data_IF_837554825401
#
_entry.id   IF_837554825401
#
_cell.length_a   1.000
_cell.length_b   1.000
_cell.length_c   1.000
_cell.angle_alpha   90.00
_cell.angle_beta   90.00
_cell.angle_gamma   90.00
#
_symmetry.space_group_name_H-M   'P 1'
#
loop_
_entity.id
_entity.type
_entity.pdbx_description
1 polymer ?
#
# COMPACT_ATOMS: atom_id res chain seq x y z
N UNK A 1 -1.76 -2.05 11.85
CA UNK A 1 -2.04 -1.46 10.96
C UNK A 1 -3.82 -2.22 10.48
N UNK A 2 -4.64 -1.31 10.64
CA UNK A 2 -5.91 -1.55 10.20
C UNK A 2 -6.44 -1.83 8.78
N UNK A 3 -7.41 -2.70 8.38
CA UNK A 3 -7.77 -3.30 6.67
C UNK A 3 -9.11 -3.09 7.66
N UNK A 4 -9.73 -2.11 6.45
CA UNK A 4 -11.07 -2.13 6.49
C UNK A 4 -12.11 -2.86 5.19
N UNK A 5 -13.12 -3.16 5.76
CA UNK A 5 -13.71 -4.86 4.96
C UNK A 5 -13.54 -4.00 3.53
N UNK A 6 -14.01 -2.81 3.19
CA UNK A 6 -14.19 -2.56 1.50
C UNK A 6 -13.01 -2.49 0.80
N UNK A 7 -11.45 -2.77 1.77
CA UNK A 7 -9.75 -2.27 1.14
C UNK A 7 -9.79 -4.31 0.88
N UNK A 8 -10.15 -4.76 1.97
CA UNK A 8 -10.10 -6.66 1.64
C UNK A 8 -10.79 -6.96 0.49
N UNK A 9 -11.99 -6.94 0.20
CA UNK A 9 -13.02 -6.94 -1.01
C UNK A 9 -12.04 -6.59 -2.41
N UNK A 10 -12.01 -5.54 -2.22
CA UNK A 10 -11.19 -5.23 -3.17
C UNK A 10 -9.67 -5.74 -3.48
N UNK A 11 -8.94 -6.09 -2.70
CA UNK A 11 -7.66 -6.65 -2.77
C UNK A 11 -8.19 -8.49 -3.27
N UNK A 12 -9.10 -9.23 -2.60
CA UNK A 12 -9.59 -9.94 -2.85
C UNK A 12 -9.68 -9.90 -4.32
N UNK A 13 -10.31 -9.01 -4.48
CA UNK A 13 -10.96 -8.93 -6.44
C UNK A 13 -9.89 -9.15 -7.07
N UNK A 14 -8.67 -8.05 -7.10
CA UNK A 14 -7.79 -8.47 -7.19
C UNK A 14 -6.72 -9.55 -7.40
N UNK A 15 -6.69 -10.59 -6.51
CA UNK A 15 -6.47 -11.51 -6.12
C UNK A 15 -7.07 -12.77 -7.19
N UNK A 16 -8.25 -12.50 -7.27
CA UNK A 16 -9.04 -13.93 -8.30
C UNK A 16 -8.69 -13.55 -9.38
N UNK A 17 -8.42 -12.18 -10.13
CA UNK A 17 -7.78 -11.80 -11.74
C UNK A 17 -6.07 -12.15 -11.88
N UNK A 18 -5.41 -12.50 -10.75
CA UNK A 18 -3.73 -12.89 -10.84
C UNK A 18 -3.88 -14.51 -10.59
N UNK A 19 -2.62 -14.69 -10.88
CA UNK A 19 -2.27 -16.18 -11.19
C UNK A 19 -2.43 -16.87 -9.97
N UNK A 20 -3.05 -18.48 -9.53
CA UNK A 20 -3.50 -19.22 -8.35
C UNK A 20 -1.96 -19.36 -7.51
N UNK A 21 -2.37 -18.24 -6.78
CA UNK A 21 -0.89 -18.45 -5.06
C UNK A 21 0.13 -17.12 -5.57
N UNK A 22 -0.56 -16.39 -5.87
CA UNK A 22 0.02 -14.52 -5.99
C UNK A 22 -0.24 -14.03 -4.48
N UNK A 23 1.13 -13.20 -4.63
CA UNK A 23 1.27 -12.92 -2.81
C UNK A 23 1.29 -11.67 -2.82
N UNK A 24 0.62 -11.08 -1.97
CA UNK A 24 0.35 -9.70 -2.25
C UNK A 24 1.56 -9.35 -1.17
N UNK A 25 2.45 -8.33 -1.57
CA UNK A 25 3.65 -8.42 -0.94
C UNK A 25 3.56 -6.17 -1.08
N UNK A 26 3.73 -5.61 0.33
CA UNK A 26 3.45 -4.17 0.26
C UNK A 26 4.91 -4.11 1.33
N UNK A 27 6.04 -3.01 0.44
CA UNK A 27 7.23 -2.27 0.47
C UNK A 27 7.18 -1.06 0.62
N UNK A 28 7.61 -0.51 0.87
CA UNK A 28 8.26 1.06 1.37
C UNK A 28 8.91 1.36 -0.55
N UNK A 29 8.06 2.35 -1.22
CA UNK A 29 8.54 2.56 -2.53
C UNK A 29 9.06 4.73 -2.11
N UNK A 30 9.96 4.70 -2.83
CA UNK A 30 10.11 5.67 -3.16
C UNK A 30 9.64 6.65 -3.79
N UNK A 31 8.67 7.14 -3.62
CA UNK A 31 7.88 8.38 -4.22
C UNK A 31 8.49 9.64 -4.25
N UNK A 32 8.27 10.24 -5.95
CA UNK A 32 8.88 11.58 -6.28
C UNK A 32 8.38 12.98 -4.93
N UNK A 33 7.70 12.32 -4.10
CA UNK A 33 6.83 13.68 -2.90
C UNK A 33 6.82 12.92 -1.62
N UNK A 34 7.49 11.56 -0.94
CA UNK A 34 7.83 11.11 0.37
C UNK A 34 7.65 9.77 0.32
N UNK A 35 7.43 8.79 1.63
CA UNK A 35 7.51 7.99 1.58
C UNK A 35 6.55 6.82 1.06
N UNK A 36 6.23 6.15 0.09
CA UNK A 36 5.18 5.48 -0.65
C UNK A 36 5.08 3.75 -0.22
N UNK A 37 3.87 3.31 -0.65
CA UNK A 37 4.12 2.35 -0.33
C UNK A 37 3.53 1.59 -1.57
N UNK A 38 4.29 0.71 -2.12
CA UNK A 38 4.09 -0.45 -3.40
C UNK A 38 3.33 -1.71 -2.66
N UNK A 39 2.23 -1.70 -3.84
CA UNK A 39 2.07 -2.93 -3.94
C UNK A 39 2.28 -3.99 -5.03
N UNK A 40 3.32 -4.57 -4.28
CA UNK A 40 3.48 -5.89 -5.23
C UNK A 40 2.65 -6.71 -5.00
N UNK A 41 2.62 -8.13 -6.16
CA UNK A 41 2.18 -9.18 -6.55
C UNK A 41 3.29 -10.21 -6.77
N UNK A 42 3.67 -11.04 -5.65
CA UNK A 42 4.59 -12.19 -5.76
C UNK A 42 4.13 -13.14 -5.62
N UNK A 43 5.27 -14.41 -6.08
CA UNK A 43 4.77 -15.32 -6.52
C UNK A 43 5.13 -16.11 -4.98
N UNK A 44 6.33 -15.50 -4.30
CA UNK A 44 6.31 -16.49 -2.97
C UNK A 44 6.99 -14.68 -2.00
N UNK A 45 6.65 -14.87 -1.11
CA UNK A 45 6.96 -14.17 0.13
C UNK A 45 8.38 -13.69 0.20
N UNK A 46 9.20 -13.06 0.87
CA UNK A 46 10.88 -12.93 1.13
C UNK A 46 10.97 -12.91 2.23
N UNK A 47 12.38 -14.03 2.48
CA UNK A 47 12.87 -14.05 3.59
C UNK A 47 12.83 -12.73 4.44
N UNK A 48 12.19 -12.42 6.21
CA UNK A 48 12.12 -11.37 6.72
C UNK A 48 11.04 -10.15 6.56
N UNK A 49 9.73 -10.86 5.34
CA UNK A 49 8.24 -10.21 5.45
C UNK A 49 7.98 -10.54 6.69
N UNK A 50 7.20 -9.80 7.16
CA UNK A 50 6.00 -9.88 8.55
C UNK A 50 4.45 -10.79 7.37
N UNK A 51 4.14 -12.02 7.80
CA UNK A 51 2.67 -12.64 7.41
C UNK A 51 1.78 -11.73 8.22
N UNK A 52 1.09 -11.12 7.65
CA UNK A 52 -0.17 -10.30 8.00
C UNK A 52 -1.49 -11.00 7.18
N UNK A 53 -2.56 -11.87 7.98
CA UNK A 53 -3.77 -12.23 7.10
C UNK A 53 -4.81 -11.26 7.65
N UNK A 54 -5.79 -11.25 7.33
CA UNK A 54 -7.01 -10.38 7.53
C UNK A 54 -8.36 -10.79 6.95
N UNK A 55 -9.00 -11.98 7.43
CA UNK A 55 -10.10 -12.14 6.58
C UNK A 55 -10.47 -12.93 5.34
N UNK A 56 -9.03 -13.50 5.36
CA UNK A 56 -8.46 -14.81 4.81
C UNK A 56 -7.89 -13.98 3.48
N UNK A 57 -7.41 -13.02 3.33
CA UNK A 57 -6.49 -12.50 2.68
C UNK A 57 -4.75 -12.58 3.47
N UNK A 58 -4.17 -13.09 2.80
CA UNK A 58 -2.80 -13.30 2.72
C UNK A 58 -1.82 -11.89 2.65
N UNK A 59 -1.44 -11.24 3.11
CA UNK A 59 -0.27 -10.09 3.01
C UNK A 59 1.24 -10.35 3.65
N UNK A 60 2.05 -9.87 2.89
CA UNK A 60 3.42 -10.09 3.13
C UNK A 60 3.75 -8.41 3.29
N UNK A 61 4.48 -8.10 4.67
CA UNK A 61 4.94 -6.60 5.19
C UNK A 61 6.10 -6.77 5.13
N UNK A 62 7.41 -6.17 4.68
CA UNK A 62 8.00 -5.14 4.31
C UNK A 62 8.76 -4.76 6.32
N UNK A 63 9.51 -5.16 6.64
CA UNK A 63 10.34 -4.78 7.89
C UNK A 63 10.04 -3.29 8.14
N UNK A 64 10.31 -2.05 6.85
CA UNK A 64 10.34 -0.67 7.24
C UNK A 64 9.01 -0.33 7.02
N UNK A 65 8.04 -1.12 5.89
CA UNK A 65 6.69 -0.69 5.80
C UNK A 65 5.87 -1.04 6.87
N UNK A 66 6.42 -2.47 8.15
CA UNK A 66 5.26 -2.79 9.06
C UNK A 66 5.65 -1.55 10.08
N UNK A 67 6.59 -1.12 10.39
CA UNK A 67 6.58 -0.17 11.30
C UNK A 67 5.81 1.34 10.70
N UNK A 68 5.73 1.54 9.58
CA UNK A 68 4.81 2.27 9.14
C UNK A 68 3.39 2.31 9.03
N UNK A 69 3.12 1.18 8.41
CA UNK A 69 2.04 0.80 8.66
C UNK A 69 1.23 0.10 9.60
N UNK A 70 2.50 0.17 10.69
CA UNK A 70 1.63 0.09 12.40
C UNK A 70 0.98 0.59 13.05
N UNK A 71 0.43 2.35 12.69
CA UNK A 71 -0.49 3.56 12.77
C UNK A 71 -1.29 3.51 11.26
N UNK A 72 -0.60 2.75 10.40
CA UNK A 72 -1.69 2.89 8.92
C UNK A 72 -2.92 2.21 9.13
N UNK A 73 -4.27 2.68 8.39
CA UNK A 73 -5.43 2.37 8.09
C UNK A 73 -5.57 2.12 6.25
N UNK A 74 -5.80 0.84 6.29
CA UNK A 74 -5.78 0.64 4.23
C UNK A 74 -7.40 0.69 4.62
N UNK A 75 -8.09 1.23 3.05
CA UNK A 75 -9.31 1.71 2.94
C UNK A 75 -9.11 1.62 1.40
N UNK A 76 -10.59 1.81 1.20
CA UNK A 76 -10.70 1.94 -0.59
C UNK A 76 -11.57 2.80 -1.15
N UNK A 77 -11.38 3.76 -1.79
CA UNK A 77 -12.44 4.42 -2.60
C UNK A 77 -13.63 4.09 -3.23
N UNK A 78 -14.49 5.11 -3.63
CA UNK A 78 -15.80 4.99 -4.33
C UNK A 78 -15.64 4.23 -5.73
N UNK A 79 -14.22 4.35 -6.10
CA UNK A 79 -13.51 3.73 -7.14
C UNK A 79 -12.97 2.81 -7.24
N UNK A 80 -12.97 1.87 -6.09
CA UNK A 80 -11.83 0.66 -5.70
C UNK A 80 -10.79 1.30 -5.93
N UNK A 81 -9.83 2.33 -5.41
CA UNK A 81 -8.36 2.18 -5.14
C UNK A 81 -8.13 2.11 -3.83
N UNK A 82 -7.34 1.70 -3.62
CA UNK A 82 -6.93 1.47 -2.57
C UNK A 82 -5.91 3.02 -1.26
N UNK A 83 -6.44 3.25 -1.23
CA UNK A 83 -5.91 4.31 0.40
C UNK A 83 -5.63 3.73 1.20
N UNK A 84 -4.35 4.30 1.73
CA UNK A 84 -3.64 4.22 2.61
C UNK A 84 -3.50 5.90 3.54
N UNK A 85 -4.32 5.67 4.98
CA UNK A 85 -3.83 6.50 6.08
C UNK A 85 -3.18 6.58 6.99
N UNK A 86 -2.92 7.42 7.82
CA UNK A 86 -1.87 7.41 8.75
C UNK A 86 -0.27 6.90 8.69
N UNK A 87 0.05 7.35 7.37
CA UNK A 87 1.75 6.91 7.32
C UNK A 87 2.08 8.68 7.83
N UNK A 88 2.98 8.52 8.36
CA UNK A 88 4.15 9.23 8.48
C UNK A 88 4.33 10.30 7.08
N UNK A 89 3.65 11.74 7.28
CA UNK A 89 3.34 12.79 6.35
C UNK A 89 5.37 12.83 6.93
N UNK A 90 5.69 12.99 5.32
CA UNK A 90 6.91 13.76 5.56
C UNK A 90 6.43 15.55 6.08
N UNK A 91 6.25 16.22 7.36
CA UNK A 91 6.21 17.50 7.75
C UNK A 91 7.36 18.46 6.71
N UNK A 92 6.54 18.50 5.33
CA UNK A 92 7.32 19.68 4.42
C UNK A 92 6.33 20.81 5.44
N UNK A 93 7.79 21.46 6.76
CA UNK A 93 7.70 22.17 7.23
C UNK A 93 7.61 23.52 6.16
N UNK A 94 6.84 24.35 5.71
CA UNK A 94 6.84 25.62 4.99
C UNK A 94 7.33 25.93 3.80
N UNK A 95 6.67 26.45 3.07
CA UNK A 95 7.40 27.76 2.31
C UNK A 95 8.13 27.52 0.94
N UNK A 96 6.91 28.10 -0.10
CA UNK A 96 7.09 28.81 -1.37
C UNK A 96 7.76 27.80 -2.55
N UNK A 97 6.71 27.51 -3.15
CA UNK A 97 7.13 27.69 -4.92
C UNK A 97 7.40 26.33 -6.12
N UNK A 98 6.45 25.28 -5.92
CA UNK A 98 6.73 25.03 -7.73
C UNK A 98 4.94 24.62 -7.79
N UNK A 99 4.09 25.36 -8.00
CA UNK A 99 4.05 25.06 -9.83
C UNK A 99 4.12 23.23 -9.86
N UNK A 100 2.67 22.53 -10.04
CA UNK A 100 1.62 22.53 -11.10
C UNK A 100 2.50 21.17 -11.88
N UNK A 101 1.37 20.34 -12.16
CA UNK A 101 1.64 19.48 -13.55
C UNK A 101 2.32 18.12 -13.23
N UNK A 102 1.67 17.73 -12.50
CA UNK A 102 1.77 16.07 -12.60
C UNK A 102 1.25 15.52 -13.52
N UNK A 103 1.54 16.11 -15.03
CA UNK A 103 1.32 16.20 -16.25
C UNK A 103 0.65 14.34 -16.57
N UNK A 104 0.01 13.15 -16.57
CA UNK A 104 0.43 12.07 -17.40
C UNK A 104 -0.23 12.61 -19.15
N UNK A 105 1.33 13.08 -19.89
CA UNK A 105 1.12 12.83 -20.96
C UNK A 105 1.13 11.53 -21.80
N UNK A 106 0.20 11.62 -22.70
CA UNK A 106 0.05 11.04 -23.71
C UNK A 106 0.66 10.94 -24.94
#
# INVERSE_FOLDING_TARGET
>A
MEIKNAAVEKLKEIMKGRKAGACLRLSMAEGCCGPSLAMDIVEKPEKGDAEFEKNGLKLYIHKDAEIVLAKAVIDCDKNGDIMITGLPEHDHGHDHGHGGECGCGH
#
